data_IF_565509414877
#
_entry.id   IF_565509414877
#
_cell.length_a   1.000
_cell.length_b   1.000
_cell.length_c   1.000
_cell.angle_alpha   90.00
_cell.angle_beta   90.00
_cell.angle_gamma   90.00
#
_symmetry.space_group_name_H-M   'P 1'
#
loop_
_entity.id
_entity.type
_entity.pdbx_description
1 polymer ?
#
# COMPACT_ATOMS: atom_id res chain seq x y z
N UNK A 1 -38.68 16.89 -4.05
CA UNK A 1 -38.89 18.04 -3.44
C UNK A 1 -37.46 18.19 -3.09
N UNK A 2 -36.15 18.42 -3.47
CA UNK A 2 -34.85 18.76 -3.55
C UNK A 2 -35.29 19.46 -2.70
N UNK A 3 -34.40 19.62 -1.26
CA UNK A 3 -34.63 20.33 -0.38
C UNK A 3 -33.56 22.19 -1.18
N UNK A 4 -34.32 22.66 -0.37
CA UNK A 4 -33.39 24.25 -0.62
C UNK A 4 -31.51 24.11 -0.87
N UNK A 5 -31.51 24.05 0.43
CA UNK A 5 -30.03 23.87 0.49
C UNK A 5 -29.09 22.96 -0.17
N UNK A 6 -29.44 21.96 -0.83
CA UNK A 6 -28.84 20.63 -1.63
C UNK A 6 -29.17 21.28 -3.27
N UNK A 7 -29.96 22.60 -3.99
CA UNK A 7 -29.56 23.22 -5.17
C UNK A 7 -28.63 24.54 -5.07
N UNK A 8 -28.02 25.17 -3.66
CA UNK A 8 -27.07 26.20 -3.62
C UNK A 8 -25.75 25.46 -3.86
N UNK A 9 -25.63 24.02 -3.95
CA UNK A 9 -24.08 23.41 -4.46
C UNK A 9 -23.80 22.82 -5.36
N UNK A 10 -25.02 23.21 -6.57
CA UNK A 10 -24.80 22.88 -7.75
C UNK A 10 -24.76 23.79 -9.21
N UNK A 11 -25.47 25.00 -8.34
CA UNK A 11 -25.70 25.87 -9.31
C UNK A 11 -24.81 26.84 -9.41
N UNK A 12 -24.02 27.38 -11.05
CA UNK A 12 -23.34 28.40 -10.77
C UNK A 12 -24.25 29.36 -11.29
N UNK A 13 -24.16 30.80 -10.53
CA UNK A 13 -24.46 31.79 -11.83
C UNK A 13 -23.41 33.14 -11.66
N UNK A 14 -23.98 33.67 -12.99
CA UNK A 14 -22.74 34.91 -13.06
C UNK A 14 -22.91 35.90 -12.02
N UNK A 15 -22.02 36.34 -11.82
CA UNK A 15 -21.89 37.59 -10.39
C UNK A 15 -23.11 38.52 -11.38
N UNK A 16 -23.82 38.91 -10.04
CA UNK A 16 -24.53 39.75 -10.09
C UNK A 16 -26.28 39.35 -9.83
N UNK A 17 -26.57 38.05 -10.27
CA UNK A 17 -27.65 37.24 -10.28
C UNK A 17 -27.98 36.71 -8.83
N UNK A 18 -29.25 37.07 -8.56
CA UNK A 18 -30.22 36.09 -7.67
C UNK A 18 -30.72 35.52 -7.63
N UNK A 19 -30.43 34.15 -7.46
CA UNK A 19 -30.92 33.01 -7.99
C UNK A 19 -32.45 32.66 -7.67
N UNK A 20 -32.96 33.04 -6.70
CA UNK A 20 -34.39 33.15 -6.38
C UNK A 20 -35.50 33.93 -7.21
N UNK A 21 -35.06 35.50 -7.76
CA UNK A 21 -35.90 35.93 -8.92
C UNK A 21 -35.76 35.25 -10.14
N UNK A 22 -35.30 34.13 -10.13
CA UNK A 22 -34.95 33.90 -11.70
C UNK A 22 -35.65 32.74 -11.11
N UNK A 23 -35.91 31.69 -10.52
CA UNK A 23 -36.55 30.40 -10.04
C UNK A 23 -37.81 30.22 -9.96
N UNK A 24 -38.63 31.92 -9.27
CA UNK A 24 -39.70 32.29 -9.35
C UNK A 24 -40.27 32.61 -10.43
N UNK A 25 -39.70 33.37 -11.50
CA UNK A 25 -40.40 34.13 -12.14
C UNK A 25 -41.66 32.89 -13.25
N UNK A 26 -42.68 33.97 -13.31
CA UNK A 26 -43.60 33.09 -14.49
C UNK A 26 -43.64 33.40 -15.46
N UNK A 27 -42.58 33.85 -16.02
CA UNK A 27 -42.09 34.03 -17.33
C UNK A 27 -40.57 33.48 -17.77
N UNK A 28 -40.59 32.35 -17.38
CA UNK A 28 -39.10 31.20 -17.60
C UNK A 28 -39.81 29.97 -18.20
N UNK A 29 -38.87 29.31 -18.85
CA UNK A 29 -38.66 28.20 -19.58
C UNK A 29 -37.63 28.12 -19.07
N UNK A 30 -37.87 26.59 -18.62
CA UNK A 30 -36.41 25.50 -18.03
C UNK A 30 -36.41 24.31 -18.90
N UNK A 31 -35.03 23.51 -18.74
CA UNK A 31 -34.33 22.59 -18.99
C UNK A 31 -33.52 21.97 -18.02
N UNK A 32 -33.72 20.47 -18.19
CA UNK A 32 -33.40 19.85 -16.95
C UNK A 32 -32.63 18.89 -17.53
N UNK A 33 -30.88 18.51 -17.55
CA UNK A 33 -30.37 16.76 -18.06
C UNK A 33 -30.17 16.79 -16.91
N UNK A 34 -30.17 15.13 -16.83
CA UNK A 34 -29.13 14.59 -15.82
C UNK A 34 -28.53 13.64 -16.69
N UNK A 35 -26.86 13.53 -16.05
CA UNK A 35 -25.61 12.88 -17.15
C UNK A 35 -25.03 12.53 -15.60
N UNK A 36 -24.92 11.57 -15.66
CA UNK A 36 -24.20 10.52 -14.61
C UNK A 36 -24.69 11.40 -12.81
N UNK A 37 -23.71 12.02 -12.15
CA UNK A 37 -23.96 12.22 -10.70
C UNK A 37 -24.63 13.32 -10.90
N UNK A 38 -24.75 14.33 -12.19
CA UNK A 38 -24.88 15.72 -12.05
C UNK A 38 -26.32 16.00 -12.57
N UNK A 39 -27.00 16.92 -12.59
CA UNK A 39 -28.18 17.69 -12.93
C UNK A 39 -27.71 18.81 -13.21
N UNK A 40 -28.11 19.27 -14.55
CA UNK A 40 -27.58 20.63 -15.28
C UNK A 40 -29.11 21.05 -15.47
N UNK A 41 -29.53 22.41 -14.86
CA UNK A 41 -30.57 22.99 -14.96
C UNK A 41 -30.34 24.31 -15.53
N UNK A 42 -30.53 24.49 -17.19
CA UNK A 42 -31.15 26.02 -17.79
C UNK A 42 -32.45 26.73 -17.75
N UNK A 43 -32.37 27.97 -17.64
CA UNK A 43 -33.35 28.59 -17.23
C UNK A 43 -33.41 29.99 -18.09
N UNK A 44 -34.16 30.04 -18.69
CA UNK A 44 -34.48 31.63 -19.52
C UNK A 44 -35.38 31.84 -18.68
N UNK A 45 -34.95 33.61 -18.50
CA UNK A 45 -36.19 34.67 -18.14
C UNK A 45 -36.06 35.68 -19.02
N UNK A 46 -37.13 36.36 -19.32
CA UNK A 46 -37.48 37.65 -19.52
C UNK A 46 -37.20 37.51 -21.17
N UNK A 47 -37.78 37.29 -22.11
CA UNK A 47 -38.31 37.17 -23.23
C UNK A 47 -38.75 38.71 -24.23
N UNK A 48 -37.44 39.55 -24.49
CA UNK A 48 -37.37 40.53 -25.33
C UNK A 48 -37.82 40.56 -26.75
N UNK A 49 -38.98 41.15 -27.38
CA UNK A 49 -39.06 41.27 -28.87
C UNK A 49 -39.21 42.64 -29.04
N UNK A 50 -39.02 42.58 -30.39
CA UNK A 50 -39.25 43.90 -31.09
C UNK A 50 -40.71 44.22 -31.17
N UNK A 51 -42.07 43.92 -30.22
CA UNK A 51 -43.36 44.20 -29.99
C UNK A 51 -43.71 43.79 -28.94
N UNK A 52 -43.07 43.69 -28.11
CA UNK A 52 -43.42 43.45 -26.67
C UNK A 52 -43.45 42.38 -25.87
N UNK A 53 -43.64 41.45 -26.43
CA UNK A 53 -44.76 39.99 -26.80
C UNK A 53 -43.29 39.41 -25.36
N UNK A 54 -43.78 38.69 -24.45
CA UNK A 54 -43.08 38.53 -22.76
C UNK A 54 -43.47 36.88 -22.80
N UNK A 55 -44.56 36.14 -23.76
CA UNK A 55 -44.81 34.58 -23.55
C UNK A 55 -43.17 34.13 -24.24
N UNK A 56 -42.85 32.60 -24.14
CA UNK A 56 -42.30 31.77 -24.50
C UNK A 56 -43.49 31.41 -25.61
N UNK A 57 -42.67 30.71 -26.71
CA UNK A 57 -43.54 29.58 -27.34
C UNK A 57 -42.76 28.30 -27.34
N UNK A 58 -43.47 27.33 -27.59
CA UNK A 58 -42.84 25.52 -27.89
C UNK A 58 -41.42 25.60 -28.90
N UNK A 59 -41.81 26.36 -29.82
CA UNK A 59 -40.42 26.23 -30.79
C UNK A 59 -38.63 27.04 -29.40
N UNK A 60 -39.76 28.17 -28.18
CA UNK A 60 -38.57 28.51 -27.22
C UNK A 60 -37.68 27.53 -26.79
N UNK A 61 -39.14 26.60 -26.10
CA UNK A 61 -38.90 25.69 -25.35
C UNK A 61 -38.06 24.60 -25.93
N UNK A 62 -38.30 24.11 -27.27
CA UNK A 62 -37.38 23.28 -28.22
C UNK A 62 -35.56 23.70 -28.45
N UNK A 63 -35.85 24.94 -28.84
CA UNK A 63 -34.42 25.62 -28.78
C UNK A 63 -33.40 25.35 -27.76
N UNK A 64 -34.19 26.27 -26.47
CA UNK A 64 -33.76 25.95 -25.06
C UNK A 64 -32.97 24.19 -24.90
N UNK A 65 -34.12 23.06 -25.40
CA UNK A 65 -33.86 21.90 -24.95
C UNK A 65 -32.82 21.59 -25.68
N UNK A 66 -32.44 21.60 -27.07
CA UNK A 66 -31.40 21.47 -28.04
C UNK A 66 -30.13 22.09 -27.45
N UNK A 67 -30.08 23.60 -27.42
CA UNK A 67 -28.81 24.10 -26.46
C UNK A 67 -28.61 23.67 -25.18
N UNK A 68 -29.44 23.74 -24.51
CA UNK A 68 -29.28 23.18 -23.20
C UNK A 68 -28.63 21.63 -22.83
N UNK A 69 -29.19 21.05 -24.04
CA UNK A 69 -28.32 19.37 -23.98
C UNK A 69 -26.84 19.74 -24.41
N UNK A 70 -26.43 20.49 -25.54
CA UNK A 70 -25.66 20.29 -26.31
C UNK A 70 -24.46 20.91 -24.73
N UNK A 71 -24.72 21.66 -24.16
CA UNK A 71 -24.10 23.07 -23.52
C UNK A 71 -23.83 22.03 -22.45
N UNK A 72 -25.03 21.00 -21.58
CA UNK A 72 -24.99 20.24 -20.70
C UNK A 72 -23.50 18.93 -21.24
N UNK A 73 -23.77 18.05 -22.31
CA UNK A 73 -22.68 17.48 -23.00
C UNK A 73 -21.42 18.37 -22.60
N UNK A 74 -21.26 19.53 -23.17
CA UNK A 74 -20.07 20.05 -22.90
C UNK A 74 -19.21 20.38 -21.73
N UNK A 75 -20.35 20.60 -21.02
CA UNK A 75 -19.60 20.77 -19.72
C UNK A 75 -18.97 19.68 -18.93
N UNK A 76 -19.52 18.28 -19.44
CA UNK A 76 -19.69 16.93 -19.03
C UNK A 76 -17.85 16.55 -19.18
N UNK A 77 -18.11 16.92 -20.61
CA UNK A 77 -16.70 16.28 -21.54
C UNK A 77 -15.52 17.31 -20.43
N UNK A 78 -15.91 19.01 -20.32
CA UNK A 78 -14.37 19.36 -19.75
C UNK A 78 -14.06 19.13 -18.65
N UNK A 79 -15.65 18.69 -17.36
CA UNK A 79 -15.37 17.81 -16.24
C UNK A 79 -14.33 16.87 -16.54
N UNK A 80 -14.97 15.65 -16.99
CA UNK A 80 -14.02 14.35 -17.25
C UNK A 80 -12.70 14.66 -17.38
N UNK A 81 -12.32 15.51 -18.74
CA UNK A 81 -11.25 15.98 -18.80
C UNK A 81 -10.63 16.29 -17.78
N UNK A 82 -10.49 17.48 -17.20
CA UNK A 82 -9.94 17.87 -15.93
C UNK A 82 -9.46 16.73 -15.08
N UNK A 83 -10.79 15.79 -14.35
CA UNK A 83 -10.66 14.42 -13.91
C UNK A 83 -9.26 13.89 -14.36
N UNK A 84 -9.41 13.37 -15.80
CA UNK A 84 -8.06 12.76 -16.67
C UNK A 84 -6.69 13.16 -16.29
N UNK A 85 -6.95 14.67 -16.38
CA UNK A 85 -5.48 14.96 -16.42
C UNK A 85 -4.78 15.07 -14.88
N UNK A 86 -6.19 15.18 -13.55
CA UNK A 86 -5.61 14.98 -12.48
C UNK A 86 -4.99 13.52 -12.54
N UNK A 87 -6.14 13.00 -12.49
CA UNK A 87 -5.71 11.54 -12.70
C UNK A 87 -4.37 11.06 -13.03
N UNK A 88 -3.97 11.10 -14.26
CA UNK A 88 -2.80 11.51 -14.97
C UNK A 88 -1.78 11.69 -14.02
N UNK A 89 -1.40 12.99 -13.51
CA UNK A 89 -0.92 14.09 -12.90
C UNK A 89 -0.02 12.54 -11.75
N UNK A 90 -1.58 12.60 -10.79
CA UNK A 90 -1.31 11.25 -9.65
C UNK A 90 -0.58 10.27 -10.16
N UNK A 91 -0.82 9.79 -10.93
CA UNK A 91 -0.31 8.57 -11.76
C UNK A 91 0.96 8.43 -11.62
N UNK A 92 1.52 10.00 -12.35
CA UNK A 92 3.17 10.24 -12.69
C UNK A 92 3.69 10.19 -11.43
N UNK A 93 3.27 10.98 -10.29
CA UNK A 93 3.53 11.44 -9.27
C UNK A 93 3.82 10.12 -8.60
N UNK A 94 3.25 9.12 -8.30
CA UNK A 94 3.56 7.79 -7.74
C UNK A 94 4.14 7.10 -8.14
N UNK A 95 4.23 7.01 -10.03
CA UNK A 95 5.79 6.22 -10.74
C UNK A 95 6.55 6.70 -9.81
N UNK A 96 6.89 8.10 -10.25
CA UNK A 96 8.57 8.93 -9.52
C UNK A 96 8.25 8.01 -7.83
N UNK A 97 7.60 8.20 -6.85
CA UNK A 97 7.57 7.58 -5.69
C UNK A 97 7.78 6.28 -6.13
N UNK A 98 7.50 5.23 -6.58
CA UNK A 98 7.84 3.77 -7.09
C UNK A 98 9.31 3.91 -7.62
N UNK A 99 9.87 4.51 -8.21
CA UNK A 99 10.95 4.62 -8.28
C UNK A 99 11.89 4.56 -7.48
N UNK A 100 11.58 5.57 -6.87
CA UNK A 100 12.74 5.96 -5.62
C UNK A 100 12.21 4.41 -4.69
N UNK A 101 11.29 3.91 -4.41
CA UNK A 101 11.26 3.05 -3.47
C UNK A 101 11.74 1.68 -3.67
N UNK A 102 11.76 1.54 -5.26
CA UNK A 102 12.60 0.29 -5.75
C UNK A 102 14.08 0.65 -5.45
N UNK A 103 14.57 1.68 -5.17
CA UNK A 103 15.89 1.89 -5.07
C UNK A 103 16.52 2.00 -3.23
N UNK A 104 15.37 2.05 -2.52
CA UNK A 104 15.46 1.07 -0.75
C UNK A 104 15.70 -0.23 -0.88
N UNK A 105 15.05 -0.68 -1.76
CA UNK A 105 14.62 -2.26 -1.66
C UNK A 105 16.20 -3.19 -1.99
N UNK A 106 17.29 -4.07 -1.46
CA UNK A 106 18.04 -4.43 -2.17
C UNK A 106 17.80 -4.14 -3.62
N UNK A 107 18.92 -3.97 -4.70
CA UNK A 107 19.40 -4.34 -6.05
C UNK A 107 19.39 -5.93 -6.03
N UNK A 108 20.99 -6.27 -5.35
CA UNK A 108 21.24 -7.52 -5.26
C UNK A 108 21.47 -8.09 -3.78
N UNK A 109 20.92 -8.96 -2.85
CA UNK A 109 21.33 -9.78 -1.57
C UNK A 109 23.11 -9.82 -1.64
N UNK A 110 23.69 -9.65 -0.83
CA UNK A 110 25.23 -10.30 -0.61
C UNK A 110 25.08 -11.72 -0.39
N UNK A 111 26.40 -11.97 -1.17
CA UNK A 111 26.82 -13.23 -1.12
C UNK A 111 27.12 -13.74 0.60
N UNK A 112 26.91 -14.59 1.06
CA UNK A 112 27.53 -15.10 2.45
C UNK A 112 28.27 -17.00 2.03
N UNK A 113 29.17 -16.64 2.43
CA UNK A 113 29.63 -17.73 2.25
C UNK A 113 29.29 -19.05 3.45
N UNK A 114 28.93 -19.75 2.51
CA UNK A 114 28.20 -20.94 3.32
C UNK A 114 26.91 -21.28 3.54
N UNK A 115 26.03 -19.69 2.77
CA UNK A 115 24.62 -19.66 2.70
C UNK A 115 24.51 -19.52 1.06
N UNK A 116 23.04 -20.01 0.98
CA UNK A 116 21.98 -19.79 -0.01
C UNK A 116 21.05 -18.64 0.80
N UNK A 117 21.14 -17.33 -0.20
CA UNK A 117 20.15 -16.07 0.21
C UNK A 117 19.37 -15.63 -1.40
N UNK A 118 18.07 -15.60 -0.83
CA UNK A 118 17.32 -15.04 -1.81
C UNK A 118 15.71 -14.49 -1.03
N UNK A 119 15.45 -13.42 -1.93
CA UNK A 119 14.22 -12.49 -1.63
C UNK A 119 13.61 -11.60 -2.99
N UNK A 120 12.54 -11.88 -2.34
CA UNK A 120 11.63 -10.74 -3.08
C UNK A 120 10.24 -10.11 -2.53
N UNK A 121 10.46 -8.92 -3.32
CA UNK A 121 9.08 -7.84 -2.76
C UNK A 121 8.38 -7.35 -4.17
N UNK A 122 6.99 -7.43 -4.30
CA UNK A 122 6.38 -7.55 -5.10
C UNK A 122 4.66 -6.65 -4.47
N UNK A 123 4.71 -5.42 -4.67
CA UNK A 123 4.06 -4.62 -3.93
C UNK A 123 2.29 -4.74 -4.80
N UNK A 124 1.31 -4.66 -4.29
CA UNK A 124 -0.06 -4.86 -4.60
C UNK A 124 -0.42 -3.31 -5.06
N UNK A 125 0.14 -2.24 -4.88
CA UNK A 125 0.29 -1.20 -5.40
C UNK A 125 1.53 -0.07 -6.26
N UNK A 126 1.10 0.53 -6.57
CA UNK A 126 2.11 1.26 -7.27
C UNK A 126 3.89 1.60 -5.92
N UNK A 127 3.14 1.77 -4.69
CA UNK A 127 3.93 1.69 -3.68
C UNK A 127 3.67 0.87 -2.88
N UNK A 128 4.69 0.02 -1.75
CA UNK A 128 4.54 -1.15 -0.96
C UNK A 128 4.65 -0.49 -0.17
N UNK A 129 4.05 -1.12 1.13
CA UNK A 129 4.66 -1.18 2.66
C UNK A 129 5.59 -1.76 3.10
N UNK A 130 5.69 -2.92 2.50
CA UNK A 130 6.92 -4.33 2.98
C UNK A 130 8.21 -3.60 2.74
N UNK A 131 8.81 -4.28 3.29
CA UNK A 131 10.52 -3.74 3.58
C UNK A 131 11.21 -5.21 3.78
N UNK A 132 12.63 -5.54 2.91
CA UNK A 132 13.16 -6.71 3.19
C UNK A 132 14.70 -6.05 3.00
N UNK A 133 15.65 -6.84 3.56
CA UNK A 133 16.53 -6.36 3.64
C UNK A 133 17.94 -7.62 4.13
N UNK A 134 19.15 -7.65 3.50
CA UNK A 134 20.41 -8.30 3.98
C UNK A 134 21.82 -7.56 4.20
N UNK A 135 22.05 -6.58 5.03
CA UNK A 135 23.35 -5.89 5.56
C UNK A 135 24.04 -6.81 5.74
N UNK A 136 25.63 -6.22 4.73
CA UNK A 136 26.55 -6.97 5.54
C UNK A 136 27.67 -6.23 6.87
N UNK A 137 27.83 -6.54 7.86
CA UNK A 137 28.00 -5.99 8.37
C UNK A 137 29.38 -6.14 9.19
N UNK A 138 30.24 -6.71 8.12
CA UNK A 138 31.70 -6.90 8.32
C UNK A 138 31.49 -8.36 9.51
N UNK A 139 33.34 -9.05 9.27
CA UNK A 139 33.60 -9.70 9.50
C UNK A 139 32.42 -11.12 10.06
N UNK A 140 32.19 -11.03 8.87
CA UNK A 140 31.45 -12.73 8.71
C UNK A 140 29.78 -12.57 9.35
N UNK A 141 29.34 -11.26 10.05
CA UNK A 141 28.01 -11.19 10.12
C UNK A 141 27.18 -10.06 9.30
N UNK A 142 25.86 -10.48 9.24
CA UNK A 142 25.20 -10.31 8.38
C UNK A 142 23.57 -9.94 9.01
N UNK A 143 22.85 -9.33 8.79
CA UNK A 143 21.51 -8.47 9.54
C UNK A 143 20.57 -9.02 8.28
N UNK A 144 19.83 -9.75 8.37
CA UNK A 144 18.08 -10.20 7.55
C UNK A 144 17.28 -9.31 8.49
N UNK A 145 16.40 -8.54 7.67
CA UNK A 145 15.52 -7.91 8.30
C UNK A 145 14.29 -8.05 6.97
N UNK A 146 13.08 -8.00 7.98
CA UNK A 146 11.71 -8.00 7.19
C UNK A 146 10.98 -6.77 7.77
N UNK A 147 10.08 -6.17 7.10
CA UNK A 147 9.13 -5.63 7.92
C UNK A 147 7.90 -5.42 7.31
N UNK A 148 6.51 -4.98 7.47
CA UNK A 148 5.62 -4.29 7.02
C UNK A 148 4.92 -3.21 7.88
N UNK A 149 4.67 -2.24 6.98
CA UNK A 149 3.63 -0.93 7.36
C UNK A 149 2.25 -1.30 7.48
N UNK A 150 1.78 -0.67 8.81
CA UNK A 150 0.46 -1.09 8.60
C UNK A 150 -0.32 0.00 7.49
N UNK A 151 -0.96 -0.48 6.68
CA UNK A 151 -1.72 0.31 5.71
C UNK A 151 -0.95 0.15 4.61
N UNK A 152 -1.05 0.62 3.40
CA UNK A 152 -0.99 0.68 2.08
C UNK A 152 -0.91 2.38 1.33
N UNK A 153 -0.20 2.56 0.57
CA UNK A 153 0.12 3.44 -0.24
C UNK A 153 1.28 4.66 0.26
N UNK A 154 1.22 6.07 -0.49
CA UNK A 154 2.28 6.84 -0.12
C UNK A 154 2.54 6.99 1.32
N UNK A 155 1.56 6.91 2.20
CA UNK A 155 2.06 6.68 3.82
C UNK A 155 3.09 5.66 4.33
N UNK A 156 2.35 4.37 4.14
CA UNK A 156 3.68 3.20 4.51
C UNK A 156 4.94 3.68 3.79
N UNK A 157 4.95 3.66 2.68
CA UNK A 157 6.27 3.75 1.21
C UNK A 157 7.09 4.75 2.34
N UNK A 158 6.82 6.03 2.48
CA UNK A 158 7.39 7.17 3.82
C UNK A 158 8.13 6.67 4.85
N UNK A 159 7.53 5.39 5.35
CA UNK A 159 7.64 5.12 6.70
C UNK A 159 8.96 3.99 6.39
N UNK A 160 8.57 2.89 5.36
CA UNK A 160 9.58 2.48 4.66
C UNK A 160 10.98 3.18 4.50
N UNK A 161 11.01 4.23 4.10
CA UNK A 161 11.75 4.96 3.67
C UNK A 161 12.52 5.53 5.11
N UNK A 162 11.76 5.80 6.02
CA UNK A 162 12.38 6.54 7.20
C UNK A 162 13.30 5.49 7.78
N UNK A 163 12.32 4.10 8.15
CA UNK A 163 13.41 2.63 8.69
C UNK A 163 14.78 2.44 8.01
N UNK A 164 14.29 2.23 6.70
CA UNK A 164 15.81 2.01 5.82
C UNK A 164 16.76 3.05 6.10
N UNK A 165 16.77 4.29 6.50
CA UNK A 165 17.26 5.40 6.70
C UNK A 165 18.11 4.89 7.79
N UNK A 166 16.86 5.11 8.99
CA UNK A 166 17.49 4.48 10.43
C UNK A 166 18.37 3.68 10.25
N UNK A 167 17.88 2.38 9.87
CA UNK A 167 18.79 1.01 9.63
C UNK A 167 20.23 1.20 9.39
N UNK A 168 20.55 2.10 8.09
CA UNK A 168 21.52 1.91 7.37
C UNK A 168 22.59 3.22 8.44
N UNK A 169 21.93 3.81 9.23
CA UNK A 169 22.63 4.62 10.73
C UNK A 169 22.72 3.68 11.34
N UNK A 170 22.13 2.93 12.34
CA UNK A 170 22.39 2.32 13.43
C UNK A 170 22.88 1.41 13.12
N UNK A 171 22.98 0.60 11.95
CA UNK A 171 23.73 -0.88 11.89
C UNK A 171 25.19 -0.48 11.74
N UNK A 172 25.81 0.49 11.47
CA UNK A 172 26.94 1.02 11.25
C UNK A 172 27.64 1.24 13.27
N UNK A 173 26.96 0.91 14.26
CA UNK A 173 27.31 0.94 15.56
C UNK A 173 27.51 -0.35 16.15
N UNK A 174 27.82 -0.50 16.91
CA UNK A 174 27.73 -2.24 17.97
C UNK A 174 27.01 -1.61 19.07
N UNK A 175 25.44 -1.80 18.55
CA UNK A 175 24.65 -1.68 20.04
C UNK A 175 23.77 -2.65 19.72
N UNK A 176 23.03 -3.26 21.04
CA UNK A 176 22.54 -4.11 21.25
C UNK A 176 21.18 -3.81 20.27
N UNK A 177 20.55 -5.27 19.34
CA UNK A 177 19.43 -5.38 18.65
C UNK A 177 18.05 -4.65 19.61
N UNK A 178 17.97 -5.11 20.72
CA UNK A 178 17.15 -4.62 21.48
C UNK A 178 16.95 -3.07 21.59
N UNK A 179 18.40 -2.16 21.77
CA UNK A 179 18.07 -1.41 22.15
C UNK A 179 18.30 -0.29 20.64
N UNK A 180 18.38 -1.13 19.88
CA UNK A 180 18.21 -0.18 18.28
C UNK A 180 16.75 -0.34 18.03
N UNK A 181 16.17 -1.61 18.27
CA UNK A 181 14.66 -1.65 18.36
C UNK A 181 14.06 -0.84 19.14
N UNK A 182 14.37 -0.32 20.47
CA UNK A 182 13.95 1.15 20.92
C UNK A 182 13.89 2.59 20.38
N UNK A 183 14.69 2.60 19.90
CA UNK A 183 15.03 3.64 18.99
C UNK A 183 14.89 3.81 17.67
N UNK A 184 14.53 2.83 17.23
CA UNK A 184 13.40 2.66 15.96
C UNK A 184 11.94 2.93 16.26
N UNK A 185 11.83 2.37 17.40
CA UNK A 185 10.01 2.13 17.87
C UNK A 185 10.14 3.80 18.25
N UNK A 186 11.14 4.33 19.08
CA UNK A 186 10.89 5.96 19.06
C UNK A 186 10.95 7.08 18.22
N UNK A 187 11.79 6.73 17.23
CA UNK A 187 11.48 7.35 15.97
C UNK A 187 10.18 7.34 15.11
N UNK A 188 9.67 5.59 15.04
CA UNK A 188 8.91 5.63 14.29
C UNK A 188 7.00 6.40 14.79
N UNK A 189 6.84 5.93 16.19
CA UNK A 189 6.19 6.69 17.20
C UNK A 189 6.19 7.91 17.17
N UNK A 190 6.98 9.22 17.03
CA UNK A 190 7.12 10.29 16.36
C UNK A 190 7.28 10.54 15.11
N UNK A 191 7.49 10.03 14.22
CA UNK A 191 7.11 10.70 12.64
C UNK A 191 5.99 10.03 11.97
N UNK A 192 4.93 8.95 12.67
CA UNK A 192 3.82 8.45 12.38
C UNK A 192 2.42 9.14 13.01
N UNK A 193 1.57 8.96 12.51
CA UNK A 193 -0.01 9.17 12.85
C UNK A 193 -0.31 7.76 13.55
N UNK A 194 -1.16 7.92 14.90
CA UNK A 194 -1.28 6.38 15.63
C UNK A 194 -1.62 5.62 15.16
N UNK A 195 -2.48 5.57 14.05
CA UNK A 195 -2.70 4.63 13.12
C UNK A 195 -1.99 3.61 12.54
N UNK A 196 -0.72 3.89 12.73
CA UNK A 196 0.50 3.59 11.65
C UNK A 196 1.72 3.31 12.51
N UNK A 197 1.81 2.30 12.38
CA UNK A 197 3.26 1.17 13.12
C UNK A 197 3.83 0.27 11.99
N UNK A 198 4.72 -0.22 12.16
CA UNK A 198 5.49 -1.51 11.32
C UNK A 198 5.64 -2.58 12.30
N UNK A 199 5.12 -4.18 11.87
CA UNK A 199 5.89 -5.02 12.13
C UNK A 199 6.96 -5.03 11.62
N UNK A 200 7.82 -5.82 12.49
CA UNK A 200 9.54 -5.57 12.19
C UNK A 200 9.69 -6.48 12.44
N UNK A 201 10.90 -7.27 12.08
CA UNK A 201 11.84 -8.66 12.33
C UNK A 201 13.63 -8.13 12.00
N UNK A 202 14.43 -8.03 13.04
CA UNK A 202 15.66 -7.91 12.14
C UNK A 202 16.18 -9.60 12.93
N UNK A 203 17.12 -10.00 12.35
CA UNK A 203 18.38 -11.16 12.61
C UNK A 203 19.62 -10.53 12.59
N UNK A 204 20.98 -10.36 13.57
CA UNK A 204 22.32 -10.40 13.03
C UNK A 204 22.68 -11.96 13.02
N UNK A 205 22.65 -12.83 12.13
CA UNK A 205 23.96 -13.72 11.65
C UNK A 205 25.40 -13.65 11.76
N UNK A 206 26.00 -14.40 12.63
CA UNK A 206 27.12 -14.82 12.62
C UNK A 206 27.33 -15.69 11.86
N UNK A 207 28.14 -15.64 10.02
CA UNK A 207 28.08 -16.69 9.13
C UNK A 207 29.15 -18.00 9.32
N UNK A 208 30.15 -17.65 10.41
CA UNK A 208 31.19 -18.74 11.25
C UNK A 208 30.19 -19.61 12.13
N UNK A 209 29.82 -19.05 13.30
CA UNK A 209 29.24 -20.05 13.78
C UNK A 209 27.68 -20.41 13.38
N UNK A 210 26.91 -19.53 12.84
CA UNK A 210 25.19 -20.05 12.45
C UNK A 210 24.76 -19.53 13.61
N UNK A 211 25.29 -18.89 14.56
CA UNK A 211 24.29 -17.74 15.89
C UNK A 211 23.65 -16.53 15.43
N UNK A 212 22.31 -16.59 15.56
CA UNK A 212 21.50 -15.63 15.15
C UNK A 212 21.02 -14.71 16.39
N UNK A 213 21.07 -13.81 16.28
CA UNK A 213 20.63 -12.69 17.32
C UNK A 213 19.53 -12.36 16.83
N UNK A 214 18.51 -12.37 17.73
CA UNK A 214 16.88 -11.78 17.07
C UNK A 214 16.19 -10.51 17.82
N UNK A 215 15.45 -9.86 16.84
CA UNK A 215 14.46 -9.13 17.81
C UNK A 215 13.20 -9.05 17.04
N UNK A 216 12.20 -9.30 17.43
CA UNK A 216 10.67 -9.41 16.51
C UNK A 216 10.07 -8.41 17.18
N UNK A 217 9.73 -7.63 16.97
CA UNK A 217 8.95 -6.29 17.09
C UNK A 217 7.46 -6.80 16.27
N UNK A 218 6.54 -7.45 17.19
CA UNK A 218 5.31 -8.08 16.65
C UNK A 218 4.87 -8.28 15.01
N UNK A 219 6.33 -8.88 14.27
CA UNK A 219 5.90 -9.61 13.16
C UNK A 219 5.56 -10.31 12.83
N UNK A 220 5.35 -11.65 11.97
CA UNK A 220 4.89 -12.73 12.14
C UNK A 220 5.59 -13.74 12.18
N UNK A 221 5.67 -14.75 12.76
CA UNK A 221 6.48 -16.10 13.30
C UNK A 221 7.53 -15.94 12.00
N UNK A 222 8.92 -16.35 12.61
CA UNK A 222 9.78 -16.53 11.68
C UNK A 222 9.91 -18.16 11.39
N UNK A 223 10.09 -19.17 10.01
CA UNK A 223 10.16 -20.23 10.50
C UNK A 223 11.21 -20.55 9.99
N UNK A 224 11.65 -21.46 10.73
CA UNK A 224 13.28 -22.15 10.77
C UNK A 224 12.83 -24.08 10.56
N UNK A 225 13.27 -24.72 9.15
CA UNK A 225 13.23 -25.79 9.19
C UNK A 225 14.54 -26.32 9.17
N UNK A 226 14.69 -27.16 10.13
CA UNK A 226 15.96 -28.38 9.96
C UNK A 226 15.73 -28.85 9.26
N UNK A 227 17.32 -29.40 9.34
CA UNK A 227 17.89 -30.51 8.35
C UNK A 227 16.81 -31.67 8.45
N UNK A 228 16.55 -31.84 9.90
CA UNK A 228 15.76 -33.47 10.59
C UNK A 228 13.98 -33.37 10.06
N UNK A 229 13.74 -32.32 9.23
CA UNK A 229 12.48 -31.84 9.17
C UNK A 229 11.55 -31.29 10.02
N UNK A 230 12.10 -30.73 11.49
CA UNK A 230 11.51 -29.88 12.65
C UNK A 230 11.72 -28.86 12.21
N UNK A 231 10.63 -28.00 12.30
CA UNK A 231 9.79 -27.08 12.22
C UNK A 231 9.81 -26.30 13.34
N UNK A 232 10.49 -24.68 13.82
CA UNK A 232 10.70 -24.19 14.68
C UNK A 232 9.91 -22.75 14.22
N UNK A 233 9.34 -22.06 15.38
CA UNK A 233 8.68 -20.38 14.73
C UNK A 233 9.08 -19.60 15.19
N UNK A 234 10.26 -18.69 15.34
CA UNK A 234 10.75 -17.25 15.88
C UNK A 234 9.85 -16.09 16.72
N UNK A 235 9.04 -16.42 17.47
CA UNK A 235 8.11 -16.28 17.69
C UNK A 235 8.91 -15.16 18.79
N UNK A 236 9.22 -13.66 18.77
CA UNK A 236 9.78 -12.80 19.89
C UNK A 236 8.35 -12.23 20.67
N UNK A 237 8.31 -11.71 21.54
CA UNK A 237 7.08 -11.25 22.59
C UNK A 237 6.90 -9.63 22.12
N UNK A 238 6.58 -9.14 21.00
CA UNK A 238 6.76 -7.74 20.98
C UNK A 238 5.78 -6.86 20.04
N UNK A 239 5.66 -5.55 20.38
CA UNK A 239 4.41 -4.73 19.61
C UNK A 239 5.03 -4.33 18.64
N UNK A 240 4.36 -3.73 17.12
CA UNK A 240 5.01 -3.42 15.82
C UNK A 240 5.68 -2.04 16.35
N UNK A 241 6.63 -1.42 15.83
CA UNK A 241 7.41 -0.36 16.25
C UNK A 241 6.63 0.92 15.77
N UNK A 242 6.34 1.83 16.71
CA UNK A 242 5.48 2.86 16.40
C UNK A 242 4.19 2.97 17.07
N UNK A 243 3.55 2.10 17.91
CA UNK A 243 2.14 1.39 18.26
C UNK A 243 2.14 2.08 19.37
N UNK A 244 3.08 2.03 20.56
CA UNK A 244 3.36 2.30 22.01
C UNK A 244 4.63 3.13 21.98
N UNK A 245 4.82 3.61 23.11
CA UNK A 245 6.43 4.15 24.04
C UNK A 245 5.66 4.38 24.99
N UNK A 246 5.69 3.03 25.70
CA UNK A 246 5.65 2.69 26.83
C UNK A 246 7.43 2.59 27.83
N UNK A 247 8.23 2.62 27.50
CA UNK A 247 9.43 2.79 27.53
C UNK A 247 9.83 0.78 28.59
N UNK A 248 8.61 0.09 27.47
CA UNK A 248 9.13 -1.37 27.77
C UNK A 248 10.49 -1.68 26.70
N UNK A 249 11.53 -2.39 26.95
CA UNK A 249 12.18 -2.80 26.38
C UNK A 249 11.69 -3.83 25.46
N UNK A 250 12.38 -4.17 24.29
CA UNK A 250 11.94 -5.18 23.06
C UNK A 250 12.86 -6.49 23.82
N UNK A 251 12.30 -7.65 23.72
CA UNK A 251 13.03 -8.64 23.87
C UNK A 251 13.57 -9.19 23.00
N UNK A 252 15.07 -9.35 23.17
CA UNK A 252 15.92 -10.40 22.39
C UNK A 252 16.19 -11.91 22.41
N UNK A 253 16.20 -12.19 21.37
CA UNK A 253 16.33 -14.26 21.47
C UNK A 253 17.46 -14.20 20.41
N UNK A 254 18.18 -15.47 20.44
CA UNK A 254 18.75 -16.37 20.53
C UNK A 254 18.62 -17.52 19.64
N UNK A 255 19.24 -18.11 18.57
CA UNK A 255 18.73 -19.08 18.08
C UNK A 255 20.42 -20.02 17.04
N UNK A 256 20.20 -20.91 16.50
CA UNK A 256 21.71 -21.13 15.43
C UNK A 256 21.20 -21.76 14.49
N UNK A 257 21.24 -21.46 13.26
CA UNK A 257 21.23 -22.24 12.10
C UNK A 257 22.40 -23.08 11.98
N UNK A 258 22.05 -24.28 11.96
CA UNK A 258 23.31 -25.69 11.49
C UNK A 258 23.35 -26.08 9.94
N UNK A 259 24.08 -26.66 9.93
CA UNK A 259 24.39 -26.86 8.25
C UNK A 259 22.65 -27.74 7.86
N UNK A 260 22.08 -27.40 6.86
CA UNK A 260 21.17 -27.83 6.42
C UNK A 260 19.66 -27.22 6.80
N UNK A 261 19.88 -26.24 7.44
CA UNK A 261 18.41 -25.64 8.31
C UNK A 261 18.48 -24.36 6.96
N UNK A 262 17.01 -24.12 7.35
CA UNK A 262 16.55 -23.09 6.36
C UNK A 262 15.79 -22.16 7.26
N UNK A 263 15.69 -20.65 7.10
CA UNK A 263 15.29 -19.81 7.51
C UNK A 263 14.40 -19.07 6.80
N UNK A 264 13.01 -18.91 7.13
CA UNK A 264 11.80 -18.41 6.09
C UNK A 264 11.43 -16.77 6.46
N UNK A 265 11.64 -16.03 6.23
CA UNK A 265 11.13 -14.83 6.35
C UNK A 265 10.15 -14.27 5.23
N UNK A 266 8.80 -14.02 5.67
CA UNK A 266 7.99 -13.81 5.16
C UNK A 266 6.77 -12.40 5.57
N UNK A 267 5.95 -11.66 4.97
CA UNK A 267 4.74 -11.06 5.25
C UNK A 267 3.53 -11.95 5.08
N UNK A 268 2.72 -11.29 5.77
CA UNK A 268 1.04 -12.00 5.84
C UNK A 268 0.41 -11.69 4.02
N UNK A 269 1.10 -10.80 3.67
CA UNK A 269 0.59 -11.48 2.04
C UNK A 269 0.89 -12.33 1.51
N UNK A 270 1.24 -13.64 2.01
CA UNK A 270 1.65 -14.42 1.71
C UNK A 270 0.47 -15.44 2.53
N UNK A 271 0.56 -15.92 3.72
CA UNK A 271 -0.71 -16.80 3.98
C UNK A 271 -2.14 -15.98 3.41
N UNK A 272 -2.54 -14.75 4.08
CA UNK A 272 -3.38 -13.89 3.23
C UNK A 272 -4.31 -13.99 2.19
N UNK A 273 -3.34 -14.32 1.09
CA UNK A 273 -3.42 -13.83 -0.20
C UNK A 273 -4.91 -14.86 -0.44
N UNK A 274 -6.18 -14.20 -0.95
CA UNK A 274 -7.00 -14.70 -1.21
C UNK A 274 -7.60 -14.65 -2.94
N UNK A 275 -8.39 -15.99 -2.83
CA UNK A 275 -8.54 -16.49 -4.40
C UNK A 275 -10.16 -15.82 -4.48
N UNK A 276 -10.73 -16.39 -5.49
CA UNK A 276 -12.30 -15.93 -6.36
C UNK A 276 -13.44 -16.21 -5.05
N UNK A 277 -13.27 -17.28 -4.45
CA UNK A 277 -13.74 -17.37 -3.33
C UNK A 277 -13.70 -16.68 -1.82
N UNK A 278 -12.67 -16.07 -1.97
CA UNK A 278 -12.54 -15.51 -0.50
C UNK A 278 -11.77 -16.30 -0.02
N UNK A 279 -11.32 -17.47 -0.50
CA UNK A 279 -10.14 -18.39 0.82
C UNK A 279 -9.04 -17.68 0.71
N UNK A 280 -8.36 -17.85 1.84
CA UNK A 280 -7.25 -17.19 1.87
C UNK A 280 -5.95 -18.66 1.55
N UNK A 281 -4.85 -18.20 1.37
CA UNK A 281 -4.02 -19.49 1.17
C UNK A 281 -3.72 -20.22 2.21
N UNK A 282 -3.20 -19.80 3.38
CA UNK A 282 -3.27 -19.80 4.79
C UNK A 282 -1.85 -20.13 5.18
N UNK A 283 -1.35 -19.84 6.56
CA UNK A 283 -0.29 -20.17 6.75
C UNK A 283 -0.08 -21.99 6.69
N UNK A 284 -1.25 -22.67 7.00
CA UNK A 284 -0.74 -24.19 7.18
C UNK A 284 -0.32 -24.81 5.36
N UNK A 285 -0.92 -23.93 4.27
CA UNK A 285 -0.38 -24.28 2.90
C UNK A 285 0.82 -23.66 2.91
N UNK A 286 1.14 -22.65 3.24
CA UNK A 286 2.45 -21.74 3.05
C UNK A 286 3.14 -23.22 3.79
N UNK A 287 3.08 -23.19 5.24
CA UNK A 287 3.96 -24.08 5.94
C UNK A 287 3.99 -25.56 5.29
N UNK A 288 3.18 -25.99 4.99
CA UNK A 288 3.47 -27.12 4.16
C UNK A 288 4.09 -27.31 2.79
N UNK A 289 3.99 -25.82 1.98
CA UNK A 289 4.88 -25.97 0.84
C UNK A 289 6.18 -25.28 1.13
N UNK A 290 6.57 -25.22 2.39
CA UNK A 290 7.82 -24.36 2.58
C UNK A 290 8.85 -26.00 3.34
N UNK A 291 8.03 -27.01 3.84
CA UNK A 291 8.42 -28.04 3.96
C UNK A 291 8.51 -29.25 3.07
N UNK A 292 7.73 -29.03 1.78
CA UNK A 292 7.09 -30.32 0.83
C UNK A 292 8.84 -29.38 -0.08
N UNK A 293 9.50 -28.48 -0.18
CA UNK A 293 10.10 -27.94 -0.87
C UNK A 293 11.30 -27.58 -0.65
N UNK A 294 11.75 -28.20 0.37
CA UNK A 294 13.56 -28.06 1.00
C UNK A 294 13.99 -28.50 0.08
N UNK A 295 14.58 -29.16 -0.35
CA UNK A 295 15.44 -29.49 -1.32
C UNK A 295 15.79 -28.60 -2.28
N UNK A 296 14.98 -27.40 -2.69
CA UNK A 296 15.20 -26.93 -4.13
C UNK A 296 15.95 -25.65 -3.43
N UNK A 297 16.64 -24.95 -4.04
CA UNK A 297 17.85 -23.70 -4.12
C UNK A 297 17.10 -22.71 -3.47
N UNK A 298 17.33 -21.75 -2.56
CA UNK A 298 16.50 -20.51 -2.21
C UNK A 298 16.13 -19.88 -3.37
N UNK A 299 16.61 -19.13 -4.49
CA UNK A 299 16.38 -18.73 -5.81
C UNK A 299 14.52 -19.51 -6.30
N UNK A 300 15.45 -21.05 -6.08
CA UNK A 300 13.95 -21.74 -6.93
C UNK A 300 12.68 -21.34 -5.85
N UNK A 301 12.85 -21.47 -4.37
CA UNK A 301 12.42 -21.72 -3.73
C UNK A 301 10.91 -20.62 -3.75
N UNK A 302 11.75 -19.17 -3.42
CA UNK A 302 11.27 -18.23 -3.71
C UNK A 302 10.36 -17.88 -4.85
N UNK A 303 10.91 -18.18 -6.19
CA UNK A 303 10.09 -18.03 -7.36
C UNK A 303 8.90 -19.09 -7.22
N UNK A 304 8.98 -20.12 -6.86
CA UNK A 304 8.01 -21.20 -7.15
C UNK A 304 6.86 -20.82 -6.03
N UNK A 305 7.14 -20.69 -4.61
CA UNK A 305 6.29 -20.09 -3.75
C UNK A 305 5.40 -19.09 -4.08
N UNK A 306 5.87 -18.01 -5.04
CA UNK A 306 4.96 -16.97 -5.44
C UNK A 306 4.54 -16.87 -6.43
N UNK A 307 4.61 -18.45 -7.11
CA UNK A 307 3.85 -18.67 -8.32
C UNK A 307 2.86 -19.83 -8.20
N UNK A 308 3.14 -20.60 -6.62
CA UNK A 308 1.98 -21.36 -6.06
C UNK A 308 1.05 -20.42 -5.72
N UNK A 309 1.41 -19.15 -4.59
CA UNK A 309 0.50 -18.36 -4.46
C UNK A 309 -0.62 -17.82 -5.75
N UNK A 310 0.41 -17.08 -6.79
CA UNK A 310 -0.62 -17.01 -7.98
C UNK A 310 -1.29 -17.86 -8.45
N UNK A 311 -0.62 -18.78 -8.41
CA UNK A 311 -1.84 -20.16 -9.11
C UNK A 311 -3.35 -20.11 -7.93
N UNK A 312 -2.89 -20.02 -6.77
CA UNK A 312 -4.09 -20.34 -5.59
C UNK A 312 -5.19 -18.61 -6.24
N UNK A 313 -4.53 -17.70 -5.98
CA UNK A 313 -5.33 -16.46 -6.13
C UNK A 313 -6.13 -16.53 -7.22
N UNK A 314 -5.49 -16.97 -8.33
CA UNK A 314 -6.18 -16.42 -9.84
C UNK A 314 -6.26 -15.34 -10.64
N UNK A 315 -7.24 -14.94 -11.24
CA UNK A 315 -7.44 -13.63 -11.94
C UNK A 315 -7.87 -12.52 -10.53
N UNK A 316 -8.11 -13.46 -9.30
CA UNK A 316 -7.95 -11.75 -8.15
C UNK A 316 -7.18 -11.08 -8.11
N UNK A 317 -7.24 -10.13 -7.70
CA UNK A 317 -6.47 -8.43 -7.62
C UNK A 317 -5.58 -8.75 -6.22
N UNK A 318 -4.30 -8.91 -6.51
CA UNK A 318 -3.64 -8.59 -4.79
C UNK A 318 -3.91 -7.69 -3.83
N UNK A 319 -4.08 -8.66 -3.25
CA UNK A 319 -4.75 -7.51 -1.75
C UNK A 319 -3.70 -7.03 -1.42
N UNK A 320 -2.71 -7.45 -0.89
CA UNK A 320 -2.02 -7.15 0.00
C UNK A 320 -0.32 -7.15 -0.86
N UNK A 321 1.10 -6.24 0.27
CA UNK A 321 2.52 -6.58 -0.72
C UNK A 321 2.69 -8.53 -0.14
N UNK A 322 3.51 -8.28 -1.14
CA UNK A 322 3.64 -10.17 -1.22
C UNK A 322 5.85 -9.96 -1.05
N UNK A 323 5.86 -10.43 0.08
CA UNK A 323 7.35 -9.88 0.79
C UNK A 323 7.92 -11.33 1.11
N UNK A 324 9.27 -11.82 0.91
CA UNK A 324 9.70 -12.42 1.40
C UNK A 324 11.39 -13.32 0.89
N UNK A 325 12.03 -13.23 2.24
CA UNK A 325 12.91 -13.45 2.57
C UNK A 325 14.10 -15.05 2.69
N UNK A 326 14.43 -16.13 2.17
CA UNK A 326 15.05 -16.95 2.43
C UNK A 326 16.69 -17.28 2.86
N UNK A 327 16.67 -17.68 3.86
CA UNK A 327 18.33 -18.60 4.02
C UNK A 327 18.35 -19.70 4.23
N UNK A 328 19.33 -20.22 3.42
CA UNK A 328 19.71 -22.10 3.95
C UNK A 328 21.19 -21.84 3.61
N UNK A 329 21.36 -22.53 5.14
CA UNK A 329 22.65 -22.84 5.43
C UNK A 329 23.45 -24.21 4.97
N UNK A 330 24.38 -24.60 4.02
CA UNK A 330 25.21 -25.25 3.28
C UNK A 330 25.58 -26.17 3.85
#
# INVERSE_FOLDING_TARGET
KVSQNNLKKYITFPAGIEPDKILNNKFSIKSSFEQQDRIYNFILSEKETRHNTTSFTELDQLLLDSIARQVAASLENEYLHKQAIEKEKIEQELSVASSIQKRILPESLPKIEGYEIAGINIPSKEVGGDYYDCFNLGNGKYALIIADVAGKGIGAALLVSTLNAALNSYLQFDIPLTEMSDRLNKLIYKSSPSDKYITFFIAVLDSISGELDIVNAGHNPILVLRKDGTLEKLDAGGVGLGMFDFGIPFAGQKSVMNSGDRLFLYTDGIPEAMNEKEEEYSDEKMIKYFIEHSDQSSDVFIKSMVNDVKNFVGITPQSDDITALILKRN
#
